data_IF_857539789808
#
_entry.id   IF_857539789808
#
_cell.length_a   1.000
_cell.length_b   1.000
_cell.length_c   1.000
_cell.angle_alpha   90.00
_cell.angle_beta   90.00
_cell.angle_gamma   90.00
#
_symmetry.space_group_name_H-M   'P 1'
#
loop_
_entity.id
_entity.type
_entity.pdbx_description
1 polymer ?
#
# COMPACT_ATOMS: atom_id res chain seq x y z
N UNK A 1 11.38 21.65 -5.97
CA UNK A 1 12.23 20.03 -6.56
C UNK A 1 12.63 19.98 -5.08
N UNK A 2 12.80 20.32 -4.36
CA UNK A 2 13.88 20.25 -3.18
C UNK A 2 12.54 19.27 -1.97
N UNK A 3 11.78 19.71 -2.02
CA UNK A 3 10.22 19.08 -1.02
C UNK A 3 10.19 17.76 -1.31
N UNK A 4 10.25 17.79 -2.69
CA UNK A 4 10.34 16.17 -3.13
C UNK A 4 11.07 15.21 -2.69
N UNK A 5 12.70 15.48 -2.89
CA UNK A 5 13.53 15.11 -3.19
C UNK A 5 13.26 14.89 -1.48
N UNK A 6 12.96 15.60 -0.61
CA UNK A 6 13.33 15.50 1.19
C UNK A 6 12.18 14.75 1.55
N UNK A 7 11.21 14.33 0.89
CA UNK A 7 10.06 13.34 1.25
C UNK A 7 10.21 12.01 0.60
N UNK A 8 11.74 11.59 -0.48
CA UNK A 8 11.73 10.55 -0.80
C UNK A 8 13.18 10.06 -0.33
N UNK A 9 13.87 11.06 0.16
CA UNK A 9 15.40 10.52 1.34
C UNK A 9 15.23 10.27 2.79
N UNK A 10 14.34 11.36 3.31
CA UNK A 10 13.96 11.21 4.80
C UNK A 10 12.62 11.28 5.10
N UNK A 11 12.37 9.64 4.78
CA UNK A 11 11.27 8.92 5.48
C UNK A 11 11.16 8.79 6.59
N UNK A 12 11.08 9.68 7.09
CA UNK A 12 10.77 9.27 9.17
C UNK A 12 9.16 8.71 9.38
N UNK A 13 9.46 7.55 9.54
CA UNK A 13 8.11 6.86 10.03
C UNK A 13 8.41 6.31 11.47
N UNK A 14 7.19 6.97 12.15
CA UNK A 14 7.02 6.39 13.55
C UNK A 14 6.00 5.41 13.78
N UNK A 15 5.90 4.51 14.86
CA UNK A 15 4.91 3.30 14.50
C UNK A 15 3.17 3.81 14.96
N UNK A 16 3.43 4.89 15.76
CA UNK A 16 2.13 5.82 16.07
C UNK A 16 1.43 6.05 15.01
N UNK A 17 2.53 6.88 13.74
CA UNK A 17 1.55 7.21 12.45
C UNK A 17 1.54 6.09 11.66
N UNK A 18 1.90 4.99 11.41
CA UNK A 18 1.82 3.42 10.85
C UNK A 18 0.51 3.25 11.17
N UNK A 19 -0.10 3.29 12.36
CA UNK A 19 -1.03 2.88 13.12
C UNK A 19 -2.20 3.71 13.06
N UNK A 20 -1.98 5.00 12.77
CA UNK A 20 -3.37 5.97 12.37
C UNK A 20 -3.51 5.85 11.15
N UNK A 21 -2.45 5.89 10.24
CA UNK A 21 -2.42 5.34 8.65
C UNK A 21 -3.12 4.49 8.13
N UNK A 22 -2.60 3.26 9.06
CA UNK A 22 -3.89 2.08 9.11
C UNK A 22 -5.48 2.11 8.60
N UNK A 23 -5.72 2.64 10.00
CA UNK A 23 -7.15 3.06 10.38
C UNK A 23 -7.77 3.68 9.10
N UNK A 24 -6.94 4.49 8.53
CA UNK A 24 -7.49 5.55 7.48
C UNK A 24 -7.69 5.23 6.25
N UNK A 25 -6.51 3.61 5.99
CA UNK A 25 -6.43 2.81 4.40
C UNK A 25 -7.93 1.59 4.95
N UNK A 26 -8.06 1.20 5.89
CA UNK A 26 -9.04 0.63 6.23
C UNK A 26 -10.06 1.32 6.17
N UNK A 27 -10.32 2.56 5.93
CA UNK A 27 -11.68 2.89 5.99
C UNK A 27 -12.23 3.62 4.56
N UNK A 28 -10.78 3.96 4.06
CA UNK A 28 -11.01 4.27 2.46
C UNK A 28 -11.06 2.62 1.69
N UNK A 29 -10.42 1.34 2.09
CA UNK A 29 -11.00 0.50 1.74
C UNK A 29 -12.30 0.16 1.87
N UNK A 30 -13.05 0.31 3.21
CA UNK A 30 -14.17 0.16 3.07
C UNK A 30 -15.72 0.65 2.77
N UNK A 31 -15.08 2.19 2.64
CA UNK A 31 -15.81 3.01 1.63
C UNK A 31 -15.68 2.82 0.04
N UNK A 32 -14.52 2.54 -0.44
CA UNK A 32 -14.26 2.25 -1.79
C UNK A 32 -15.36 0.88 -2.45
N UNK A 33 -14.01 -0.07 -1.75
CA UNK A 33 -14.76 -1.45 -2.24
C UNK A 33 -15.68 -2.29 -1.29
N UNK A 34 -15.54 -2.38 -0.04
CA UNK A 34 -16.44 -3.25 0.70
C UNK A 34 -18.07 -2.89 0.99
N UNK A 35 -18.37 -1.55 0.40
CA UNK A 35 -19.58 -1.28 0.93
C UNK A 35 -20.20 -1.21 -0.71
N UNK A 36 -19.40 -1.96 -2.04
CA UNK A 36 -20.05 -1.53 -3.32
C UNK A 36 -19.92 -3.13 -3.42
N UNK A 37 -20.76 -4.24 -3.62
CA UNK A 37 -20.84 -5.04 -4.34
C UNK A 37 -20.25 -5.77 -5.27
N UNK A 38 -20.34 -4.82 -6.44
CA UNK A 38 -19.69 -4.81 -8.02
C UNK A 38 -18.10 -4.93 -7.94
N UNK A 39 -17.57 -3.84 -6.83
CA UNK A 39 -15.48 -3.71 -6.60
C UNK A 39 -15.30 -5.25 -5.86
N UNK A 40 -16.01 -5.83 -4.74
CA UNK A 40 -15.94 -7.22 -4.31
C UNK A 40 -15.55 -8.30 -5.27
N UNK A 41 -17.06 -8.35 -6.20
CA UNK A 41 -16.76 -9.74 -7.20
C UNK A 41 -16.25 -8.89 -8.57
N UNK A 42 -15.54 -8.19 -8.61
CA UNK A 42 -14.05 -8.01 -9.44
C UNK A 42 -13.09 -8.44 -8.81
N UNK A 43 -12.73 -7.73 -7.62
CA UNK A 43 -11.63 -7.96 -6.67
C UNK A 43 -11.17 -9.45 -7.01
N UNK A 44 -12.62 -10.01 -6.50
CA UNK A 44 -12.56 -11.61 -6.65
C UNK A 44 -11.97 -12.47 -7.31
N UNK A 45 -12.84 -11.72 -8.74
CA UNK A 45 -12.76 -12.89 -10.00
C UNK A 45 -11.79 -11.89 -10.75
N UNK A 46 -10.89 -10.82 -10.61
CA UNK A 46 -9.55 -10.81 -11.00
C UNK A 46 -8.48 -12.00 -10.49
N UNK A 47 -9.11 -11.75 -8.69
CA UNK A 47 -7.69 -12.70 -8.03
C UNK A 47 -7.73 -14.34 -8.55
N UNK A 48 -9.17 -14.65 -9.12
CA UNK A 48 -9.47 -16.13 -9.47
C UNK A 48 -8.80 -16.05 -11.09
N UNK A 49 -8.67 -15.19 -11.65
CA UNK A 49 -8.40 -15.43 -13.17
C UNK A 49 -6.51 -14.85 -13.29
N UNK A 50 -6.28 -14.08 -12.90
CA UNK A 50 -5.45 -13.50 -13.03
C UNK A 50 -4.02 -14.20 -11.50
N UNK A 51 -2.88 -15.82 -12.05
CA UNK A 51 -2.09 -16.46 -11.10
C UNK A 51 -1.33 -15.48 -11.04
N UNK A 52 -1.12 -14.05 -11.93
CA UNK A 52 0.13 -13.68 -11.46
C UNK A 52 -0.14 -12.35 -10.72
N UNK A 53 0.98 -11.29 -10.24
CA UNK A 53 0.91 -10.23 -9.35
C UNK A 53 -0.91 -9.59 -9.77
N UNK A 54 -1.18 -9.44 -10.84
CA UNK A 54 -2.22 -8.44 -11.67
C UNK A 54 -3.51 -8.95 -10.79
N UNK A 55 -3.86 -9.76 -10.40
CA UNK A 55 -4.77 -10.50 -9.85
C UNK A 55 -5.04 -9.81 -7.81
N UNK A 56 -4.06 -8.71 -8.11
CA UNK A 56 -3.80 -8.38 -6.40
C UNK A 56 -4.46 -7.28 -6.35
N UNK A 57 -5.16 -6.69 -5.68
CA UNK A 57 -5.94 -5.20 -5.15
C UNK A 57 -4.74 -4.30 -5.08
N UNK A 58 -4.81 -3.35 -5.92
CA UNK A 58 -3.84 -2.09 -5.20
C UNK A 58 -3.68 -1.63 -3.91
N UNK A 59 -4.72 -1.73 -3.42
CA UNK A 59 -4.74 -1.16 -1.89
C UNK A 59 -4.73 -2.35 -1.12
N UNK A 60 -4.74 -3.58 -1.14
CA UNK A 60 -4.76 -4.97 -0.81
C UNK A 60 -5.33 -4.99 -0.02
N UNK A 61 -5.46 -6.54 0.39
CA UNK A 61 -6.05 -7.22 1.45
C UNK A 61 -6.70 -6.73 2.68
N UNK A 62 -7.68 -7.01 3.18
CA UNK A 62 -8.07 -6.26 4.89
C UNK A 62 -6.95 -6.84 5.84
N UNK A 63 -6.89 -8.34 5.13
CA UNK A 63 -5.60 -8.85 6.34
C UNK A 63 -4.45 -8.60 6.27
N UNK A 64 -4.07 -8.43 5.17
CA UNK A 64 -2.51 -7.56 4.95
C UNK A 64 -2.32 -6.34 5.56
N UNK A 65 -3.48 -5.58 5.66
CA UNK A 65 -3.29 -4.29 5.82
C UNK A 65 -3.47 -4.32 7.64
N UNK A 66 -4.31 -5.26 7.85
CA UNK A 66 -3.83 -5.09 9.94
C UNK A 66 -2.52 -5.61 10.12
N UNK A 67 -2.33 -6.52 9.04
CA UNK A 67 -0.75 -7.44 9.57
C UNK A 67 0.78 -6.73 9.41
N UNK A 68 0.67 -5.61 8.48
CA UNK A 68 2.33 -4.98 8.08
C UNK A 68 2.41 -4.55 8.88
N UNK A 69 3.97 -4.46 9.24
CA UNK A 69 4.72 -3.42 10.27
C UNK A 69 5.53 -2.44 9.59
N UNK A 70 6.11 -1.84 10.62
CA UNK A 70 7.36 -0.71 9.81
C UNK A 70 8.23 -1.49 9.20
N UNK A 71 8.74 -2.63 9.52
CA UNK A 71 10.26 -2.86 8.62
C UNK A 71 9.73 -3.39 7.70
N UNK A 72 8.64 -3.62 6.70
CA UNK A 72 7.75 -4.47 5.71
C UNK A 72 7.64 -3.03 5.11
N UNK A 73 7.63 -1.78 5.58
CA UNK A 73 7.55 -0.03 4.85
C UNK A 73 8.71 0.19 4.60
N UNK A 74 9.36 0.15 5.31
CA UNK A 74 11.42 0.03 5.76
C UNK A 74 11.66 -0.01 4.22
N UNK A 75 11.73 -1.67 4.36
CA UNK A 75 11.98 -2.78 3.28
C UNK A 75 11.82 -2.07 1.77
N UNK A 76 10.07 -1.97 1.63
CA UNK A 76 9.51 -1.45 0.56
C UNK A 76 10.35 -0.29 -0.09
N UNK A 77 10.04 0.79 0.81
CA UNK A 77 10.30 1.81 0.64
C UNK A 77 12.26 2.20 -0.26
N UNK A 78 12.92 1.52 0.45
CA UNK A 78 14.03 0.94 0.22
C UNK A 78 14.33 0.32 -1.23
N UNK A 79 13.65 -0.62 -1.57
CA UNK A 79 13.61 -1.30 -2.37
C UNK A 79 13.18 -0.56 -3.77
N UNK A 80 11.97 0.54 -3.42
CA UNK A 80 11.71 1.38 -4.87
C UNK A 80 12.95 2.75 -5.10
N UNK A 81 12.40 3.19 -3.93
CA UNK A 81 13.48 4.77 -3.92
C UNK A 81 14.94 4.08 -4.74
N UNK A 82 15.77 3.16 -3.68
CA UNK A 82 16.64 2.82 -4.17
C UNK A 82 17.50 3.00 -6.19
N UNK A 83 16.94 2.22 -6.63
CA UNK A 83 17.05 2.06 -8.12
C UNK A 83 16.08 3.63 -8.58
N UNK A 84 15.17 3.84 -7.95
CA UNK A 84 15.07 5.32 -8.94
C UNK A 84 15.63 6.61 -8.77
N UNK A 85 16.80 6.30 -7.20
CA UNK A 85 17.85 7.20 -7.16
C UNK A 85 19.06 7.35 -7.80
N UNK A 86 19.59 6.59 -9.03
CA UNK A 86 20.53 5.73 -9.27
C UNK A 86 20.52 6.90 -10.76
N UNK A 87 19.21 7.04 -11.40
CA UNK A 87 18.57 7.73 -12.43
C UNK A 87 19.18 9.29 -12.36
N UNK A 88 19.07 9.98 -10.92
CA UNK A 88 19.67 11.29 -10.64
C UNK A 88 20.86 11.58 -10.25
#
# INVERSE_FOLDING_TARGET
MEVEADRMGNFNVTQDKIEREKNIVLEERKMRFDNQPHNLLWEEMDSAFYRTGYGRSVIGWESDIKTYNQDDITSFMITIITPAMQYY
#
